data_IF_753956100404
#
_entry.id   IF_753956100404
#
_cell.length_a   1.000
_cell.length_b   1.000
_cell.length_c   1.000
_cell.angle_alpha   90.00
_cell.angle_beta   90.00
_cell.angle_gamma   90.00
#
_symmetry.space_group_name_H-M   'P 1'
#
loop_
_entity.id
_entity.type
_entity.pdbx_description
1 polymer ?
#
# COMPACT_ATOMS: atom_id res chain seq x y z
N UNK A 1 9.51 -17.94 -26.01
CA UNK A 1 9.33 -17.44 -25.35
C UNK A 1 10.64 -16.67 -24.55
N UNK A 2 11.52 -15.79 -24.71
CA UNK A 2 12.17 -15.25 -24.65
C UNK A 2 12.88 -14.71 -23.14
N UNK A 3 13.90 -14.70 -22.84
CA UNK A 3 14.54 -13.81 -21.46
C UNK A 3 14.29 -12.46 -21.32
N UNK A 4 13.54 -11.41 -22.57
CA UNK A 4 13.21 -10.29 -22.88
C UNK A 4 11.85 -10.22 -21.48
N UNK A 5 10.45 -11.28 -21.97
CA UNK A 5 9.66 -11.24 -21.12
C UNK A 5 9.65 -11.74 -19.42
N UNK A 6 10.54 -11.96 -19.21
CA UNK A 6 11.01 -12.35 -18.19
C UNK A 6 11.66 -10.84 -17.04
N UNK A 7 12.56 -10.03 -18.04
CA UNK A 7 12.62 -9.06 -17.36
C UNK A 7 11.33 -7.90 -17.66
N UNK A 8 10.75 -8.14 -18.21
CA UNK A 8 9.46 -7.38 -18.27
C UNK A 8 8.97 -7.43 -17.11
N UNK A 9 8.66 -8.62 -16.87
CA UNK A 9 7.82 -9.34 -15.21
C UNK A 9 8.64 -8.84 -14.31
N UNK A 10 10.23 -9.01 -14.52
CA UNK A 10 10.98 -8.13 -13.52
C UNK A 10 11.18 -7.01 -13.07
N UNK A 11 10.53 -6.06 -13.91
CA UNK A 11 10.99 -4.17 -14.04
C UNK A 11 9.50 -4.06 -13.81
N UNK A 12 8.23 -4.66 -13.47
CA UNK A 12 7.02 -4.43 -13.26
C UNK A 12 7.40 -4.16 -11.30
N UNK A 13 7.89 -3.86 -10.82
CA UNK A 13 8.03 -3.44 -9.23
C UNK A 13 9.10 -2.79 -8.59
N UNK A 14 9.61 -1.97 -9.71
CA UNK A 14 10.14 -0.75 -9.07
C UNK A 14 8.54 0.25 -9.45
N UNK A 15 7.79 0.67 -8.13
CA UNK A 15 6.95 1.61 -7.75
C UNK A 15 7.41 2.56 -8.99
N UNK A 16 6.68 2.37 -10.33
CA UNK A 16 7.13 2.88 -11.71
C UNK A 16 6.49 4.39 -11.62
N UNK A 17 6.80 5.29 -12.14
CA UNK A 17 6.39 6.95 -12.11
C UNK A 17 5.26 6.42 -13.04
N UNK A 18 3.85 7.05 -12.79
CA UNK A 18 2.54 7.18 -13.72
C UNK A 18 2.17 8.64 -14.30
N UNK A 19 2.16 8.90 -15.07
CA UNK A 19 1.94 10.30 -15.84
C UNK A 19 0.38 9.92 -15.97
N UNK A 20 -0.44 11.14 -15.66
CA UNK A 20 -1.91 10.77 -16.13
C UNK A 20 -2.26 10.78 -17.89
N UNK A 21 -3.52 10.28 -18.03
CA UNK A 21 -3.89 10.51 -19.11
C UNK A 21 -3.57 11.87 -20.13
N UNK A 22 -3.13 11.74 -21.13
CA UNK A 22 -2.93 13.02 -22.28
C UNK A 22 -4.76 13.69 -22.49
N UNK A 23 -4.35 15.32 -21.97
CA UNK A 23 -5.85 16.02 -22.18
C UNK A 23 -6.36 16.01 -20.13
N UNK A 24 -6.37 14.58 -19.40
CA UNK A 24 -6.97 14.96 -18.10
C UNK A 24 -6.36 16.33 -17.69
N UNK A 25 -7.23 17.67 -17.33
CA UNK A 25 -6.54 18.90 -16.57
C UNK A 25 -6.45 17.86 -15.00
N UNK A 26 -5.51 18.87 -13.86
CA UNK A 26 -5.26 18.39 -12.83
C UNK A 26 -6.47 18.88 -12.45
N UNK A 27 -6.63 17.87 -11.02
CA UNK A 27 -7.57 18.16 -10.52
C UNK A 27 -7.45 19.36 -8.75
N UNK A 28 -7.95 19.94 -7.97
CA UNK A 28 -7.28 20.41 -6.81
C UNK A 28 -6.98 19.66 -6.06
N UNK A 29 -5.99 19.65 -5.05
CA UNK A 29 -5.05 18.93 -4.43
C UNK A 29 -6.10 18.20 -3.25
N UNK A 30 -7.30 18.65 -3.28
CA UNK A 30 -8.37 18.44 -2.41
C UNK A 30 -8.99 17.57 -2.86
N UNK A 31 -9.54 17.20 -4.20
CA UNK A 31 -9.96 16.23 -5.27
C UNK A 31 -9.22 14.80 -5.26
N UNK A 32 -7.61 15.26 -5.23
CA UNK A 32 -6.63 13.83 -4.84
C UNK A 32 -6.82 13.24 -3.35
N UNK A 33 -6.86 14.64 -2.68
CA UNK A 33 -6.45 14.18 -1.14
C UNK A 33 -8.08 12.40 -0.64
N UNK A 34 -9.35 13.37 -1.57
CA UNK A 34 -10.18 12.90 -1.39
C UNK A 34 -10.37 11.11 -1.49
N UNK A 35 -9.93 11.43 -3.07
CA UNK A 35 -10.23 9.98 -3.82
C UNK A 35 -9.05 9.03 -2.99
N UNK A 36 -7.67 9.45 -2.99
CA UNK A 36 -6.63 8.52 -2.22
C UNK A 36 -7.51 7.95 -0.60
N UNK A 37 -8.44 9.16 -0.13
CA UNK A 37 -8.71 8.46 1.73
C UNK A 37 -9.95 7.60 0.96
N UNK A 38 -10.91 7.70 -0.36
CA UNK A 38 -11.40 6.66 -0.43
C UNK A 38 -11.21 5.51 -0.98
N UNK A 39 -9.70 4.94 -0.57
CA UNK A 39 -9.27 3.64 -1.34
C UNK A 39 -9.79 2.77 0.21
N UNK A 40 -10.56 1.90 -0.27
CA UNK A 40 -10.66 1.00 0.66
C UNK A 40 -10.51 -0.58 -0.02
N UNK A 41 -11.01 -2.07 1.34
CA UNK A 41 -10.82 -3.09 0.65
C UNK A 41 -10.34 -3.91 1.84
N UNK A 42 -10.32 -5.33 1.75
CA UNK A 42 -9.70 -6.05 2.46
C UNK A 42 -8.84 -6.10 3.34
N UNK A 43 -8.56 -5.81 4.81
CA UNK A 43 -7.22 -5.12 5.61
C UNK A 43 -6.56 -3.92 4.87
N UNK A 44 -7.92 -2.88 4.27
CA UNK A 44 -7.10 -1.87 3.13
C UNK A 44 -7.68 -0.39 4.48
N UNK A 45 -6.74 0.17 4.98
CA UNK A 45 -6.81 1.56 5.45
C UNK A 45 -6.45 2.76 4.74
N UNK A 46 -7.31 4.26 4.90
CA UNK A 46 -6.97 4.94 4.30
C UNK A 46 -7.01 6.16 5.51
N UNK A 47 -5.95 7.14 5.45
CA UNK A 47 -6.16 8.22 6.83
C UNK A 47 -4.85 9.08 6.19
N UNK A 48 -4.96 10.27 7.50
CA UNK A 48 -4.26 11.44 7.41
C UNK A 48 -2.82 11.87 8.14
N UNK A 49 -2.09 11.82 8.09
CA UNK A 49 -0.88 12.03 9.01
C UNK A 49 0.18 13.07 8.69
N UNK A 50 0.52 13.82 9.34
CA UNK A 50 1.28 15.03 9.17
C UNK A 50 1.06 15.81 7.92
N UNK A 51 -0.12 15.94 7.61
CA UNK A 51 -0.52 16.70 6.02
C UNK A 51 -0.02 15.71 5.13
N UNK A 52 0.33 14.30 5.10
CA UNK A 52 0.78 13.23 3.89
C UNK A 52 -0.82 12.48 4.01
N UNK A 53 -1.31 11.41 2.90
CA UNK A 53 -2.27 10.49 3.57
C UNK A 53 -1.50 9.10 3.06
N UNK A 54 -1.83 8.24 4.08
CA UNK A 54 -1.38 7.01 4.26
C UNK A 54 -2.45 5.76 3.64
N UNK A 55 -2.16 5.01 2.80
CA UNK A 55 -2.66 4.09 2.48
C UNK A 55 -2.18 2.35 2.78
N UNK A 56 -2.74 2.28 3.94
CA UNK A 56 -2.23 0.97 4.84
C UNK A 56 -3.04 -0.33 4.38
N UNK A 57 -2.33 -1.15 4.57
CA UNK A 57 -2.89 -2.80 4.95
C UNK A 57 -2.06 -3.75 5.78
N UNK A 58 -2.96 -4.32 6.63
CA UNK A 58 -2.93 -5.21 8.18
C UNK A 58 -3.18 -5.92 8.06
N UNK A 59 -2.90 -7.07 8.69
CA UNK A 59 -3.64 -8.49 8.79
C UNK A 59 -2.91 -9.34 9.61
N UNK A 60 -3.35 -10.05 10.50
CA UNK A 60 -2.95 -11.10 11.38
C UNK A 60 -3.01 -12.47 10.78
N UNK A 61 -1.42 -12.91 10.66
CA UNK A 61 -0.75 -13.71 9.54
C UNK A 61 -0.83 -15.15 10.59
N UNK A 62 -0.53 -16.52 9.93
CA UNK A 62 0.14 -17.66 10.79
C UNK A 62 1.65 -17.40 10.20
N UNK A 63 2.61 -17.70 11.55
CA UNK A 63 3.84 -17.91 11.71
C UNK A 63 4.43 -19.22 11.80
N UNK A 64 5.24 -19.96 11.27
CA UNK A 64 5.80 -20.77 11.17
C UNK A 64 7.14 -21.07 12.36
N UNK A 65 6.40 -21.07 13.30
CA UNK A 65 6.83 -21.08 14.62
C UNK A 65 7.41 -22.98 15.03
N UNK A 66 8.53 -23.60 15.25
CA UNK A 66 8.89 -24.54 15.70
C UNK A 66 7.30 -25.41 16.19
N UNK A 67 6.72 -24.63 17.39
CA UNK A 67 5.87 -25.23 18.14
C UNK A 67 4.21 -25.00 17.50
N UNK A 68 4.30 -24.75 16.50
CA UNK A 68 2.34 -24.78 15.54
C UNK A 68 2.10 -24.09 15.96
N UNK A 69 1.73 -22.65 17.10
CA UNK A 69 0.60 -22.19 17.39
C UNK A 69 0.89 -20.64 17.22
N UNK A 70 2.08 -20.07 16.38
CA UNK A 70 2.06 -18.54 16.77
C UNK A 70 1.70 -17.96 15.50
N UNK A 71 0.96 -17.13 16.01
CA UNK A 71 1.01 -15.55 14.44
C UNK A 71 1.72 -14.46 14.25
N UNK A 72 1.59 -13.52 13.43
CA UNK A 72 2.52 -12.52 13.20
C UNK A 72 1.43 -11.43 12.78
N UNK A 73 1.98 -10.17 12.80
CA UNK A 73 0.99 -9.54 12.54
C UNK A 73 1.60 -8.36 11.50
N UNK A 74 1.28 -8.58 9.85
CA UNK A 74 2.13 -7.58 8.78
C UNK A 74 1.34 -6.35 8.30
N UNK A 75 2.21 -5.46 8.47
CA UNK A 75 1.77 -4.26 7.93
C UNK A 75 2.48 -3.52 7.38
N UNK A 76 1.47 -2.62 6.31
CA UNK A 76 2.32 -2.72 4.64
C UNK A 76 1.60 -1.17 4.87
N UNK A 77 2.11 -0.03 4.00
CA UNK A 77 1.53 1.04 3.84
C UNK A 77 2.39 2.22 2.81
N UNK A 78 1.55 2.64 2.02
CA UNK A 78 2.18 3.59 0.91
C UNK A 78 1.68 4.96 1.62
N UNK A 79 3.04 5.89 2.34
CA UNK A 79 3.07 6.93 2.49
C UNK A 79 2.73 7.93 1.34
N UNK A 80 1.88 8.65 1.11
CA UNK A 80 1.61 9.85 -0.33
C UNK A 80 1.97 11.21 0.14
N UNK A 81 2.98 11.69 -0.47
CA UNK A 81 2.79 13.47 -0.11
C UNK A 81 2.65 13.92 -1.52
N UNK A 82 1.36 15.27 -1.41
CA UNK A 82 0.96 15.71 -2.43
C UNK A 82 1.74 17.01 -2.84
N UNK A 83 2.13 17.82 -3.81
CA UNK A 83 2.79 18.56 -4.11
C UNK A 83 1.97 19.25 -5.15
N UNK A 84 0.96 20.38 -4.57
CA UNK A 84 0.52 21.12 -5.67
C UNK A 84 1.02 22.12 -6.83
N UNK A 85 1.72 22.34 -6.81
CA UNK A 85 2.80 23.23 -7.25
C UNK A 85 3.09 22.51 -8.53
N UNK A 86 3.12 21.58 -8.30
CA UNK A 86 3.92 20.51 -10.10
C UNK A 86 2.82 19.54 -10.09
N UNK A 87 1.38 19.79 -9.55
CA UNK A 87 0.49 18.64 -9.66
C UNK A 87 1.28 17.31 -9.36
N UNK A 88 1.79 17.15 -8.58
CA UNK A 88 2.64 15.83 -8.21
C UNK A 88 2.31 15.02 -6.88
N UNK A 89 2.27 13.93 -6.75
CA UNK A 89 1.78 12.83 -5.74
C UNK A 89 2.78 11.81 -5.69
N UNK A 90 4.03 12.13 -4.28
CA UNK A 90 4.75 11.13 -4.03
C UNK A 90 5.11 9.92 -3.45
N UNK A 91 5.14 8.86 -3.56
CA UNK A 91 4.86 7.55 -2.86
C UNK A 91 5.76 6.95 -2.19
N UNK A 92 5.91 6.53 -0.75
CA UNK A 92 6.87 6.09 0.08
C UNK A 92 6.28 4.68 0.16
N UNK A 93 6.62 3.73 0.26
CA UNK A 93 6.07 2.19 0.95
C UNK A 93 6.95 2.34 2.28
N UNK A 94 6.13 1.67 3.10
CA UNK A 94 6.70 1.23 4.48
C UNK A 94 5.91 -0.09 4.87
N UNK A 95 6.81 -0.47 5.68
CA UNK A 95 6.35 -2.55 6.57
C UNK A 95 6.72 -2.29 7.59
N UNK A 96 6.06 -2.53 8.88
CA UNK A 96 6.78 -3.23 9.58
C UNK A 96 5.60 -4.31 10.64
N UNK A 97 6.10 -5.40 11.56
CA UNK A 97 5.34 -6.49 12.03
C UNK A 97 4.95 -6.51 13.02
N UNK A 98 5.28 -5.06 13.90
CA UNK A 98 5.51 -4.99 15.79
C UNK A 98 3.55 -4.18 15.94
N UNK A 99 3.31 -4.89 16.80
CA UNK A 99 2.32 -4.59 16.90
C UNK A 99 1.64 -3.00 17.52
N UNK A 100 3.14 -2.57 18.27
CA UNK A 100 2.70 -1.16 18.96
C UNK A 100 2.76 -0.22 18.05
N UNK A 101 2.56 -0.33 16.59
CA UNK A 101 2.29 1.09 15.88
C UNK A 101 0.59 0.78 15.53
N UNK A 102 -0.40 0.04 16.07
CA UNK A 102 -1.48 0.32 15.72
C UNK A 102 -2.20 0.85 16.77
N UNK A 103 -1.58 1.39 17.67
CA UNK A 103 -2.60 2.27 18.55
C UNK A 103 -3.98 2.63 18.43
N UNK A 104 -5.43 2.80 19.18
CA UNK A 104 -6.60 3.07 19.21
C UNK A 104 -6.62 4.93 18.58
N UNK A 105 -6.73 4.91 17.38
CA UNK A 105 -7.08 6.22 17.06
C UNK A 105 -6.50 6.44 15.37
N UNK A 106 -5.86 6.39 15.00
CA UNK A 106 -4.99 6.09 13.61
C UNK A 106 -3.56 5.51 13.41
N UNK A 107 -3.23 5.50 12.32
CA UNK A 107 -1.79 5.37 11.73
C UNK A 107 -0.77 6.24 12.78
N UNK A 108 -0.38 6.15 13.99
CA UNK A 108 0.82 7.01 15.02
C UNK A 108 1.89 6.59 14.36
N UNK A 109 2.66 7.50 13.67
CA UNK A 109 3.84 6.95 13.72
C UNK A 109 4.99 6.13 13.08
N UNK A 110 4.87 6.43 11.27
CA UNK A 110 5.91 5.79 10.24
C UNK A 110 6.95 6.11 10.87
N UNK A 111 7.84 6.54 12.22
CA UNK A 111 9.03 6.37 12.56
C UNK A 111 9.35 4.85 12.87
N UNK A 112 8.29 4.14 13.20
CA UNK A 112 9.25 2.59 13.57
C UNK A 112 8.67 1.89 12.54
N UNK A 113 8.52 2.19 10.83
CA UNK A 113 8.21 1.63 9.93
C UNK A 113 9.69 1.57 9.15
N UNK A 114 10.09 0.25 8.78
CA UNK A 114 10.79 0.19 7.36
C UNK A 114 10.63 0.62 6.28
N UNK A 115 11.33 1.68 5.67
CA UNK A 115 11.57 2.00 4.20
C UNK A 115 12.23 1.27 3.26
N UNK A 116 11.57 1.26 2.34
CA UNK A 116 11.90 -0.03 1.19
C UNK A 116 11.18 0.52 -0.37
N UNK A 117 12.08 -0.17 -1.57
CA UNK A 117 11.19 -0.29 -2.76
C UNK A 117 11.20 -2.31 -2.16
N UNK A 118 9.74 -2.27 -2.70
CA UNK A 118 9.47 -3.62 -2.32
C UNK A 118 9.18 -4.87 -3.81
N UNK A 119 9.71 -5.25 -4.00
CA UNK A 119 9.35 -6.18 -5.13
C UNK A 119 9.19 -7.51 -4.44
N UNK A 120 8.18 -7.80 -4.21
CA UNK A 120 7.99 -9.61 -3.60
C UNK A 120 5.98 -9.34 -3.70
N UNK A 121 5.88 -10.61 -3.69
CA UNK A 121 4.45 -10.89 -3.33
C UNK A 121 4.91 -12.20 -2.09
N UNK A 122 4.21 -12.30 -1.18
CA UNK A 122 4.12 -12.95 0.01
C UNK A 122 2.68 -13.31 0.17
N UNK A 123 3.12 -14.96 0.23
CA UNK A 123 1.90 -16.08 0.27
C UNK A 123 1.52 -16.04 1.65
N UNK A 124 0.57 -15.59 1.94
CA UNK A 124 0.18 -15.76 3.52
C UNK A 124 -1.22 -16.29 4.08
N UNK A 125 -0.96 -16.85 5.35
CA UNK A 125 -2.24 -17.29 5.17
C UNK A 125 -2.67 -16.23 6.58
N UNK A 126 -3.59 -15.87 6.35
CA UNK A 126 -4.43 -14.83 6.99
C UNK A 126 -5.24 -15.23 7.49
N UNK A 127 -5.62 -15.06 9.04
CA UNK A 127 -5.80 -15.45 10.41
C UNK A 127 -7.05 -14.68 10.45
N UNK A 128 -6.81 -13.37 10.70
CA UNK A 128 -7.72 -12.09 10.43
C UNK A 128 -7.33 -11.02 9.91
N UNK A 129 -8.19 -10.06 9.23
CA UNK A 129 -8.40 -9.10 8.65
C UNK A 129 -8.36 -7.84 10.03
N UNK A 130 -7.50 -7.02 9.76
CA UNK A 130 -7.09 -5.41 10.77
C UNK A 130 -7.55 -4.04 10.21
N UNK A 131 -8.13 -4.35 9.26
CA UNK A 131 -8.87 -2.90 8.71
C UNK A 131 -10.57 -2.74 8.89
N UNK A 132 -10.98 -1.40 8.63
CA UNK A 132 -12.39 -1.31 9.02
C UNK A 132 -13.77 -2.32 8.63
N UNK A 133 -12.91 -2.76 7.23
CA UNK A 133 -13.61 -4.02 6.43
C UNK A 133 -13.81 -5.39 7.51
N UNK A 134 -14.73 -5.40 8.47
CA UNK A 134 -14.37 -7.07 9.13
C UNK A 134 -15.19 -7.90 8.48
N UNK A 135 -14.06 -8.57 7.88
CA UNK A 135 -14.39 -10.11 7.24
C UNK A 135 -13.66 -11.27 8.17
N UNK A 136 -14.86 -11.76 8.72
CA UNK A 136 -14.76 -12.60 9.40
C UNK A 136 -14.23 -13.92 8.05
N UNK A 137 -13.13 -14.39 8.63
CA UNK A 137 -12.28 -15.28 7.71
C UNK A 137 -11.42 -14.96 6.59
N UNK A 138 -10.74 -15.35 6.89
CA UNK A 138 -9.63 -14.71 5.94
C UNK A 138 -8.33 -15.50 5.07
N UNK A 139 -8.73 -16.80 5.09
CA UNK A 139 -7.50 -17.98 3.75
C UNK A 139 -8.56 -19.60 4.30
N UNK A 140 -8.55 -19.02 2.39
CA UNK A 140 -8.81 -20.83 1.89
C UNK A 140 -7.55 -21.60 2.51
N UNK A 141 -7.51 -23.21 2.20
CA UNK A 141 -6.51 -24.06 2.32
C UNK A 141 -5.39 -23.56 0.96
N UNK A 142 -5.61 -22.49 0.37
CA UNK A 142 -4.65 -21.91 -0.64
C UNK A 142 -3.69 -20.92 0.03
N UNK A 143 -4.23 -20.02 0.79
CA UNK A 143 -3.91 -18.71 1.61
C UNK A 143 -3.79 -17.78 0.78
N UNK A 144 -3.96 -16.77 1.42
CA UNK A 144 -3.89 -14.83 0.67
C UNK A 144 -2.36 -14.59 0.07
N UNK A 145 -2.20 -14.19 -1.42
CA UNK A 145 -1.02 -13.72 -2.25
C UNK A 145 -1.14 -12.38 -2.14
N UNK A 146 -0.46 -11.37 -0.70
CA UNK A 146 -0.57 -9.75 -0.88
C UNK A 146 0.54 -9.91 -1.92
N UNK A 147 0.37 -8.57 -2.58
CA UNK A 147 1.02 -8.11 -3.46
C UNK A 147 0.81 -6.44 -3.27
N UNK A 148 2.38 -5.99 -3.61
CA UNK A 148 1.97 -4.25 -2.79
C UNK A 148 1.56 -3.66 -4.35
N UNK A 149 1.44 -4.71 -5.15
CA UNK A 149 0.51 -3.84 -6.26
C UNK A 149 -1.68 -3.63 -5.73
N UNK A 150 -1.54 -4.38 -4.84
CA UNK A 150 -2.72 -4.55 -4.18
C UNK A 150 -3.30 -3.41 -3.11
N UNK A 151 -1.81 -2.36 -3.14
CA UNK A 151 -2.15 -1.00 -2.10
C UNK A 151 -1.59 0.16 -3.72
N UNK A 152 -0.69 -0.08 -4.10
CA UNK A 152 0.09 0.50 -5.33
C UNK A 152 -0.56 0.78 -6.33
N UNK A 153 -1.55 -0.05 -7.30
CA UNK A 153 -2.21 0.60 -8.47
C UNK A 153 -3.58 0.95 -8.02
N UNK A 154 -4.30 1.19 -6.45
CA UNK A 154 -5.49 2.11 -6.57
C UNK A 154 -4.45 3.57 -6.21
N UNK A 155 -3.69 3.56 -5.45
CA UNK A 155 -2.90 5.18 -5.41
C UNK A 155 -2.61 5.56 -6.85
N UNK A 156 -2.22 4.30 -7.27
CA UNK A 156 -1.66 5.49 -9.01
C UNK A 156 -2.73 5.95 -9.73
N UNK A 157 -3.84 4.51 -9.45
CA UNK A 157 -5.19 5.29 -10.28
C UNK A 157 -6.06 6.24 -9.45
N UNK A 158 -6.01 6.52 -8.43
CA UNK A 158 -6.30 7.95 -7.73
C UNK A 158 -5.69 9.08 -8.38
N UNK A 159 -4.19 9.19 -7.96
CA UNK A 159 -3.33 10.06 -8.76
C UNK A 159 -3.76 10.76 -10.06
N UNK A 160 -3.63 9.64 -10.78
CA UNK A 160 -3.62 9.70 -12.52
C UNK A 160 -4.52 10.21 -12.74
N UNK A 161 -5.83 9.43 -12.39
CA UNK A 161 -7.16 9.32 -12.81
C UNK A 161 -7.95 11.48 -11.94
N UNK A 162 -6.76 11.70 -11.32
CA UNK A 162 -7.32 13.07 -11.35
C UNK A 162 -6.56 14.02 -11.88
N UNK A 163 -5.13 13.48 -12.77
CA UNK A 163 -4.39 14.68 -13.61
C UNK A 163 -3.37 15.33 -12.74
N UNK A 164 -3.15 13.94 -11.62
CA UNK A 164 -1.65 13.90 -11.43
C UNK A 164 -0.47 13.62 -11.38
N UNK A 165 0.57 13.66 -11.65
CA UNK A 165 2.10 12.50 -11.58
C UNK A 165 2.05 11.84 -10.76
N UNK A 166 1.83 10.47 -10.82
CA UNK A 166 2.38 9.63 -9.59
C UNK A 166 4.23 9.65 -9.39
N UNK A 167 4.78 9.89 -8.36
CA UNK A 167 6.28 9.39 -8.19
C UNK A 167 6.90 8.63 -7.35
N UNK A 168 7.40 7.42 -7.14
CA UNK A 168 8.29 6.80 -6.26
C UNK A 168 9.16 7.52 -5.89
N UNK A 169 8.91 8.07 -4.48
CA UNK A 169 9.96 8.69 -3.57
C UNK A 169 11.30 8.03 -3.31
N UNK A 170 12.24 8.29 -4.63
CA UNK A 170 13.57 6.89 -3.84
C UNK A 170 14.18 7.66 -2.39
N UNK A 171 14.20 6.68 -1.60
CA UNK A 171 14.95 6.24 -0.52
C UNK A 171 16.28 5.65 -0.49
#
# INVERSE_FOLDING_TARGET
MGLFDRLKKKTRGILTAAEPAKGVAAAPGAEVRRRLLGISGRGIQAGEEEGDVLVSWSAKVASVGPDGGEYEFLYRAIRISLDEGDHEASGICLKTTTEAELGAGGLTAAKGWERGQHLGTEKLHVLAWLGPHVTEGGADEEGYAFSWSDLRDPVIEAVTGAGWTYKPKKI
#
